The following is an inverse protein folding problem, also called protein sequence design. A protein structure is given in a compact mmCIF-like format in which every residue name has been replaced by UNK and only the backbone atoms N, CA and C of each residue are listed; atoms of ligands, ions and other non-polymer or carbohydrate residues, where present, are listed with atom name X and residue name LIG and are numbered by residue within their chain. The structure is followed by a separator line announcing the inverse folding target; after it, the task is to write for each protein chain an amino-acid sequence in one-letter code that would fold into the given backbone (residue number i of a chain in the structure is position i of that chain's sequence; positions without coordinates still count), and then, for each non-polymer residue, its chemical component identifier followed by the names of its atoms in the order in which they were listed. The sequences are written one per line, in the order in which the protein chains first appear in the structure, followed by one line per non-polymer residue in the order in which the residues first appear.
data_IF_491919333077
#
_entry.id   IF_491919333077
#
_cell.length_a   1.000
_cell.length_b   1.000
_cell.length_c   1.000
_cell.angle_alpha   90.00
_cell.angle_beta   90.00
_cell.angle_gamma   90.00
#
_symmetry.space_group_name_H-M   'P 1'
#
loop_
_entity.id
_entity.type
_entity.pdbx_description
1 polymer ?
#
# COMPACT_ATOMS: atom_id res chain seq x y z
N UNK A 1 -15.57 4.52 -4.41
CA UNK A 1 -14.01 4.53 -3.90
C UNK A 1 -13.57 3.19 -3.02
N UNK A 2 -12.95 2.55 -2.64
CA UNK A 2 -13.40 1.56 -1.72
C UNK A 2 -11.74 1.65 -0.45
N UNK A 3 -12.03 1.80 0.23
CA UNK A 3 -11.13 1.47 1.40
C UNK A 3 -10.23 0.38 1.64
N UNK A 4 -9.04 0.38 1.53
CA UNK A 4 -8.04 -0.62 2.04
C UNK A 4 -7.44 -0.04 2.78
N UNK A 5 -6.75 -1.06 2.96
CA UNK A 5 -5.32 -1.73 3.97
C UNK A 5 -3.88 -2.84 3.53
N UNK A 6 -2.77 -2.64 2.85
CA UNK A 6 -2.10 -3.22 2.10
C UNK A 6 -0.84 -2.51 1.81
N UNK A 7 0.09 -3.94 1.76
CA UNK A 7 2.12 -3.33 1.45
C UNK A 7 2.05 -3.63 0.23
N UNK A 8 2.61 -3.13 -0.41
CA UNK A 8 2.98 -2.78 -1.79
C UNK A 8 4.62 -3.12 -1.93
N UNK A 9 4.70 -3.98 -2.63
CA UNK A 9 6.33 -4.96 -3.12
C UNK A 9 6.63 -5.15 -4.01
N UNK A 10 7.75 -4.82 -4.81
CA UNK A 10 7.76 -5.98 -5.96
C UNK A 10 8.16 -6.87 -6.47
N UNK A 11 6.99 -7.49 -6.96
CA UNK A 11 6.85 -8.96 -7.41
C UNK A 11 7.85 -9.52 -7.86
N UNK A 12 8.32 -10.72 -7.22
CA UNK A 12 9.45 -11.35 -7.20
C UNK A 12 9.41 -12.65 -8.72
N UNK A 13 10.67 -12.69 -9.49
CA UNK A 13 9.99 -13.68 -10.47
C UNK A 13 9.59 -14.83 -10.02
N UNK A 14 9.84 -15.69 -9.39
CA UNK A 14 9.24 -16.59 -8.98
C UNK A 14 7.85 -16.83 -7.94
N UNK A 15 6.60 -16.49 -8.60
CA UNK A 15 5.51 -16.40 -8.08
C UNK A 15 5.01 -17.26 -8.51
N UNK A 16 4.18 -17.99 -7.65
CA UNK A 16 3.34 -19.13 -7.74
C UNK A 16 2.00 -18.53 -7.40
N UNK A 17 0.69 -19.10 -8.56
CA UNK A 17 -0.39 -18.74 -8.29
C UNK A 17 -0.97 -19.73 -7.21
N UNK A 18 -1.84 -19.13 -5.89
CA UNK A 18 -2.11 -19.68 -4.99
C UNK A 18 -3.41 -20.33 -5.08
N UNK A 19 -4.36 -20.45 -4.20
CA UNK A 19 -5.71 -20.54 -4.59
C UNK A 19 -6.31 -19.68 -4.52
N UNK A 20 -7.81 -19.39 -5.00
CA UNK A 20 -8.93 -18.23 -4.52
C UNK A 20 -8.96 -18.45 -3.18
N UNK A 21 -9.31 -16.69 -2.24
CA UNK A 21 -10.20 -16.95 -1.31
C UNK A 21 -10.52 -15.70 -1.16
N UNK A 22 -11.75 -15.88 -0.31
CA UNK A 22 -13.25 -14.63 -0.22
C UNK A 22 -12.57 -13.18 0.37
N UNK A 23 -12.17 -12.06 -0.22
CA UNK A 23 -11.83 -11.00 0.40
C UNK A 23 -12.92 -9.85 0.26
N UNK A 24 -13.93 -9.93 1.51
CA UNK A 24 -14.96 -9.01 1.96
C UNK A 24 -16.08 -9.19 0.96
N UNK A 25 -15.86 -10.75 0.15
CA UNK A 25 -17.45 -11.09 -0.10
C UNK A 25 -17.25 -11.31 -2.36
N UNK A 26 -15.81 -11.44 -2.15
CA UNK A 26 -14.84 -11.20 -3.32
C UNK A 26 -13.90 -12.49 -3.54
N UNK A 27 -14.54 -13.09 -4.44
CA UNK A 27 -13.33 -14.29 -5.13
C UNK A 27 -12.09 -13.56 -5.50
N UNK A 28 -11.11 -14.14 -5.21
CA UNK A 28 -9.75 -13.34 -6.03
C UNK A 28 -8.85 -13.88 -5.75
N UNK A 29 -7.68 -14.21 -7.01
CA UNK A 29 -6.90 -15.16 -7.09
C UNK A 29 -5.83 -14.92 -6.39
N UNK A 30 -5.02 -15.30 -5.54
CA UNK A 30 -4.04 -14.89 -4.72
C UNK A 30 -2.60 -15.51 -5.32
N UNK A 31 -1.70 -14.85 -4.96
CA UNK A 31 -0.45 -15.54 -5.22
C UNK A 31 0.64 -15.94 -4.07
N UNK A 32 1.00 -17.46 -4.47
CA UNK A 32 1.86 -17.78 -3.46
C UNK A 32 3.83 -17.28 -3.38
N UNK A 33 3.80 -16.58 -2.81
CA UNK A 33 5.11 -15.53 -2.43
C UNK A 33 5.98 -16.37 -1.12
N UNK A 34 7.39 -16.18 -1.17
CA UNK A 34 8.37 -16.81 -0.06
C UNK A 34 8.33 -15.81 0.68
N UNK A 35 8.31 -15.33 1.42
CA UNK A 35 8.20 -14.13 2.61
C UNK A 35 9.96 -13.63 2.40
N UNK A 36 10.95 -14.23 2.04
CA UNK A 36 12.07 -13.91 1.78
C UNK A 36 12.76 -13.39 0.57
N UNK A 37 11.73 -13.40 -0.29
CA UNK A 37 11.39 -13.13 -1.46
C UNK A 37 10.77 -11.77 -1.70
N UNK A 38 10.18 -11.26 -0.88
CA UNK A 38 9.37 -10.14 -0.39
C UNK A 38 10.38 -8.63 -0.28
N UNK A 39 11.36 -9.10 0.04
CA UNK A 39 12.45 -8.44 0.52
C UNK A 39 13.34 -7.53 -0.43
N UNK A 40 12.63 -7.58 -1.49
CA UNK A 40 13.42 -6.95 -3.37
C UNK A 40 13.36 -5.45 -3.05
N UNK A 41 14.19 -5.15 -3.52
CA UNK A 41 13.96 -3.63 -3.08
C UNK A 41 13.33 -3.52 -4.51
N UNK A 42 13.08 -2.29 -4.84
CA UNK A 42 12.41 -1.23 -6.01
C UNK A 42 13.43 -0.79 -6.13
N UNK A 43 13.62 -0.63 -7.93
CA UNK A 43 14.88 0.29 -8.61
C UNK A 43 14.81 1.31 -8.03
N UNK A 44 13.37 2.64 -7.51
CA UNK A 44 13.96 3.95 -7.30
C UNK A 44 14.34 3.50 -5.49
N UNK A 45 15.41 4.14 -5.02
CA UNK A 45 15.46 4.53 -3.56
C UNK A 45 14.05 5.49 -3.26
N UNK A 46 14.49 5.32 -1.24
CA UNK A 46 13.46 6.05 -0.15
C UNK A 46 13.83 7.49 -1.06
N UNK A 47 14.91 7.89 -0.96
CA UNK A 47 14.47 9.76 -1.09
C UNK A 47 14.46 10.11 -2.38
N UNK A 48 15.05 9.51 -3.49
CA UNK A 48 14.02 9.57 -4.73
C UNK A 48 12.46 9.49 -4.72
N UNK A 49 12.00 8.65 -4.01
CA UNK A 49 10.51 8.62 -3.93
C UNK A 49 9.75 9.85 -3.15
N UNK A 50 10.44 10.33 -1.83
CA UNK A 50 10.51 11.40 -1.22
C UNK A 50 10.46 12.64 -2.01
N UNK A 51 11.59 12.51 -3.02
CA UNK A 51 11.35 13.75 -3.66
C UNK A 51 10.14 13.78 -5.00
N UNK A 52 10.00 12.49 -5.20
CA UNK A 52 8.50 12.68 -6.28
C UNK A 52 7.73 13.19 -5.70
N UNK A 53 7.32 12.55 -4.14
CA UNK A 53 6.09 13.23 -3.21
C UNK A 53 6.04 14.41 -2.92
N UNK A 54 7.31 14.88 -2.70
CA UNK A 54 7.21 16.83 -2.51
C UNK A 54 6.34 17.54 -3.41
N UNK A 55 6.58 16.52 -5.29
CA UNK A 55 5.44 17.28 -6.44
C UNK A 55 4.29 16.60 -6.36
N UNK A 56 3.79 15.94 -5.75
CA UNK A 56 1.94 15.54 -5.61
C UNK A 56 1.26 16.66 -5.08
N UNK A 57 0.43 16.85 -5.47
CA UNK A 57 -0.59 18.37 -4.76
C UNK A 57 -1.12 17.82 -3.97
N UNK A 58 -1.10 18.38 -2.68
CA UNK A 58 -1.82 17.88 -1.09
C UNK A 58 -1.36 16.76 -1.04
N UNK A 59 -0.03 16.16 -1.09
CA UNK A 59 0.74 15.25 -0.54
C UNK A 59 1.31 15.63 0.51
N UNK A 60 1.85 15.43 2.00
CA UNK A 60 2.62 15.83 2.59
C UNK A 60 3.16 14.61 2.97
N UNK A 61 4.48 14.28 2.91
CA UNK A 61 5.55 13.39 3.40
C UNK A 61 6.61 13.67 4.11
N UNK A 62 6.90 12.86 5.16
CA UNK A 62 7.57 13.40 6.45
C UNK A 62 9.05 12.25 5.65
N UNK A 63 10.38 13.25 6.44
CA UNK A 63 11.80 12.02 6.27
C UNK A 63 11.67 10.77 6.53
N UNK A 64 10.83 10.60 7.68
CA UNK A 64 10.42 9.39 8.11
C UNK A 64 10.12 8.13 7.36
N UNK A 65 9.59 8.92 5.92
CA UNK A 65 8.91 7.86 4.75
C UNK A 65 7.02 8.30 5.41
N UNK A 66 6.83 8.51 6.77
CA UNK A 66 5.48 8.34 6.66
C UNK A 66 4.92 9.79 5.73
N UNK A 67 3.24 9.30 4.90
CA UNK A 67 2.53 10.08 4.08
C UNK A 67 1.17 10.35 4.38
N UNK A 68 0.90 11.42 4.44
CA UNK A 68 -0.82 11.46 3.87
C UNK A 68 -1.26 12.40 2.70
N UNK A 69 -1.97 11.59 1.59
CA UNK A 69 -2.32 12.24 0.37
C UNK A 69 -3.78 12.25 0.04
N UNK A 70 -4.31 13.59 0.30
CA UNK A 70 -5.75 14.06 0.26
C UNK A 70 -6.13 14.98 -0.96
N UNK A 71 -7.15 14.52 -1.48
CA UNK A 71 -7.94 15.23 -2.57
C UNK A 71 -9.58 15.42 -2.75
N UNK A 72 -9.79 15.49 -3.67
CA UNK A 72 -11.38 16.08 -4.02
C UNK A 72 -11.46 14.56 -5.27
N UNK A 73 -13.06 14.47 -5.59
CA UNK A 73 -12.85 13.77 -6.69
C UNK A 73 -14.39 13.71 -7.11
N UNK A 74 -15.17 13.76 -8.42
CA UNK A 74 -16.32 13.62 -8.34
C UNK A 74 -17.41 12.46 -7.70
N UNK A 75 -16.43 11.57 -7.13
CA UNK A 75 -16.69 10.33 -6.67
C UNK A 75 -16.25 10.26 -4.89
N UNK A 76 -16.42 11.60 -4.59
CA UNK A 76 -16.13 12.48 -3.47
C UNK A 76 -14.47 12.07 -2.82
N UNK A 77 -14.38 13.07 -1.40
CA UNK A 77 -13.22 13.12 -1.05
C UNK A 77 -12.99 12.06 -0.70
N UNK A 78 -11.28 11.67 -0.99
CA UNK A 78 -10.21 10.77 -0.40
C UNK A 78 -9.13 11.36 -0.12
N UNK A 79 -8.65 9.87 0.96
CA UNK A 79 -7.27 10.19 1.89
C UNK A 79 -6.59 8.79 1.51
N UNK A 80 -5.10 8.64 1.38
CA UNK A 80 -4.45 7.32 0.82
C UNK A 80 -3.70 8.21 2.39
N UNK A 81 -3.40 7.47 3.48
CA UNK A 81 -2.34 7.64 4.60
C UNK A 81 -1.54 6.32 4.38
N UNK A 82 -0.16 6.47 4.42
CA UNK A 82 1.16 5.20 3.86
C UNK A 82 2.30 5.47 4.82
N UNK A 83 3.35 4.29 4.77
CA UNK A 83 4.58 4.57 5.07
C UNK A 83 5.46 3.79 3.83
N UNK A 84 6.41 4.30 3.42
CA UNK A 84 7.83 4.52 3.05
C UNK A 84 8.84 3.57 4.13
N UNK A 85 9.26 2.04 3.35
CA UNK A 85 10.12 0.83 4.37
C UNK A 85 11.06 1.08 3.38
N UNK A 86 12.66 1.50 3.84
CA UNK A 86 13.54 1.28 3.19
C UNK A 86 14.42 0.34 4.04
N UNK A 87 15.88 -0.22 3.05
CA UNK A 87 16.54 -0.90 3.68
C UNK A 87 17.66 -0.72 2.63
N UNK A 88 19.29 -0.22 3.43
CA UNK A 88 20.50 0.24 2.88
C UNK A 88 19.66 1.09 1.69
N UNK A 89 19.19 1.83 1.90
CA UNK A 89 19.21 3.56 1.02
C UNK A 89 18.21 2.50 -0.29
N UNK A 90 17.10 1.59 -0.20
CA UNK A 90 16.55 1.61 -1.17
C UNK A 90 15.52 0.97 -0.61
N UNK A 91 14.07 1.36 -1.08
CA UNK A 91 12.45 0.96 -0.92
C UNK A 91 12.76 -0.20 -1.09
N UNK A 92 12.30 -0.93 0.09
CA UNK A 92 11.51 -2.23 0.06
C UNK A 92 10.08 -2.31 -0.28
N UNK A 93 9.79 -1.29 0.49
CA UNK A 93 8.01 -1.84 0.15
C UNK A 93 7.38 -0.79 1.16
N UNK A 94 5.74 -0.57 0.79
CA UNK A 94 5.25 0.59 0.83
C UNK A 94 3.66 0.22 1.77
N UNK A 95 3.53 1.00 2.62
CA UNK A 95 2.01 0.42 3.44
C UNK A 95 1.10 1.66 3.37
N UNK A 96 0.34 1.15 2.70
CA UNK A 96 -0.83 2.00 2.54
C UNK A 96 -2.05 2.17 2.86
N UNK A 97 -2.97 2.60 3.54
CA UNK A 97 -4.18 2.67 4.23
C UNK A 97 -5.28 3.89 3.81
N UNK A 98 -6.21 3.89 3.66
CA UNK A 98 -7.57 4.63 2.94
C UNK A 98 -7.86 4.80 1.86
N UNK A 99 -8.61 5.45 1.32
CA UNK A 99 -9.81 5.56 -0.26
C UNK A 99 -8.59 6.54 -0.98
N UNK A 100 -8.91 6.09 -2.34
CA UNK A 100 -8.10 6.94 -3.28
C UNK A 100 -8.99 6.73 -4.85
N UNK A 101 -9.46 7.87 -5.68
CA UNK A 101 -9.33 7.90 -7.17
C UNK A 101 -8.25 7.03 -7.66
N UNK A 102 -9.22 6.24 -9.30
CA UNK A 102 -8.41 6.00 -9.91
C UNK A 102 -7.02 6.10 -10.50
N UNK A 103 -7.38 7.43 -11.07
CA UNK A 103 -6.15 8.61 -11.61
C UNK A 103 -5.00 9.02 -10.67
N UNK A 104 -5.30 8.81 -9.41
CA UNK A 104 -4.79 9.11 -8.68
C UNK A 104 -3.27 7.97 -7.48
N UNK A 105 -4.28 6.99 -8.06
CA UNK A 105 -3.87 5.34 -7.45
C UNK A 105 -2.49 4.94 -8.57
N UNK A 106 -3.12 5.44 -10.10
CA UNK A 106 -1.82 5.05 -11.07
C UNK A 106 -0.96 6.26 -10.58
N UNK A 107 -0.98 6.91 -10.21
CA UNK A 107 0.00 8.03 -10.36
C UNK A 107 0.77 7.42 -9.20
N UNK A 108 0.39 7.04 -8.06
CA UNK A 108 1.24 6.32 -7.06
C UNK A 108 1.80 5.22 -7.30
N UNK A 109 1.45 4.55 -8.45
CA UNK A 109 2.17 3.27 -9.21
C UNK A 109 3.20 3.27 -9.61
N UNK A 110 2.92 4.70 -11.07
CA UNK A 110 4.15 4.87 -11.78
C UNK A 110 5.20 5.41 -11.00
N UNK A 111 4.61 6.40 -9.47
CA UNK A 111 6.18 6.91 -8.83
C UNK A 111 6.73 5.13 -8.51
N UNK A 112 6.13 4.40 -8.31
CA UNK A 112 7.04 2.97 -7.19
C UNK A 112 7.19 2.39 -8.57
N UNK A 113 7.24 3.19 -10.17
CA UNK A 113 8.18 1.98 -11.40
C UNK A 113 6.89 1.52 -12.44
N UNK A 114 6.18 1.44 -11.81
CA UNK A 114 4.77 0.50 -13.05
C UNK A 114 4.61 1.29 -13.84
N UNK A 115 4.83 0.74 -15.08
CA UNK A 115 4.62 -0.70 -15.34
C UNK A 115 5.49 -1.68 -15.23
N UNK A 116 6.71 -1.09 -15.72
CA UNK A 116 8.05 -1.39 -15.73
C UNK A 116 8.87 -2.35 -14.51
N UNK A 117 8.12 -1.70 -13.36
CA UNK A 117 8.53 -2.91 -12.13
C UNK A 117 7.18 -3.61 -11.66
N UNK A 118 7.07 -5.11 -11.75
CA UNK A 118 6.34 -5.91 -11.91
C UNK A 118 5.82 -5.57 -10.03
N UNK A 119 4.24 -5.35 -9.16
CA UNK A 119 4.17 -5.19 -7.95
C UNK A 119 3.08 -6.18 -7.90
N UNK A 120 3.24 -6.20 -6.46
CA UNK A 120 2.27 -7.41 -5.59
C UNK A 120 1.71 -6.60 -4.63
N UNK A 121 0.50 -7.07 -4.00
CA UNK A 121 -0.26 -6.45 -2.80
C UNK A 121 -0.66 -7.05 -1.68
N UNK A 122 0.01 -7.14 -0.69
CA UNK A 122 -0.49 -8.12 0.58
C UNK A 122 -1.64 -7.13 0.94
N UNK A 123 -2.70 -7.83 1.36
CA UNK A 123 -3.65 -7.29 1.92
C UNK A 123 -3.54 -7.39 3.88
N UNK A 124 -3.29 -6.24 4.45
CA UNK A 124 -3.10 -6.86 5.83
C UNK A 124 -4.05 -5.91 7.07
N UNK A 125 -5.33 -6.34 6.31
CA UNK A 125 -6.16 -6.39 7.75
C UNK A 125 -6.18 -7.52 8.70
N UNK A 126 -6.53 -7.38 9.84
CA UNK A 126 -5.77 -7.35 11.31
C UNK A 126 -5.51 -8.98 11.64
N UNK A 127 -6.53 -9.89 10.96
CA UNK A 127 -6.40 -11.01 11.98
C UNK A 127 -6.38 -11.09 12.86
N UNK A 128 -7.16 -10.32 14.20
CA UNK A 128 -6.70 -10.06 15.94
C UNK A 128 -8.42 -10.38 16.03
N UNK A 129 -8.46 -11.19 17.12
CA UNK A 129 -9.67 -11.39 17.93
C UNK A 129 -9.35 -10.40 19.55
N UNK A 130 -10.80 -9.67 19.53
CA UNK A 130 -10.95 -8.75 20.52
C UNK A 130 -11.97 -9.03 21.87
N UNK A 131 -12.15 -8.64 22.96
CA UNK A 131 -12.98 -9.12 23.66
C UNK A 131 -13.64 -7.67 23.74
N UNK A 132 -15.23 -7.58 24.40
CA UNK A 132 -15.98 -6.21 23.88
C UNK A 132 -15.63 -5.14 24.36
N UNK A 133 -15.58 -5.07 25.50
CA UNK A 133 -14.96 -4.09 26.45
C UNK A 133 -13.77 -3.61 25.89
N UNK A 134 -12.33 -4.32 24.80
CA UNK A 134 -11.81 -3.89 24.44
C UNK A 134 -11.98 -3.41 22.37
N UNK A 135 -12.87 -4.25 22.16
CA UNK A 135 -13.65 -3.01 20.72
C UNK A 135 -14.17 -1.98 20.70
N UNK A 136 -14.93 -1.84 21.85
CA UNK A 136 -16.17 -0.76 22.11
C UNK A 136 -14.93 0.33 22.56
N UNK A 137 -14.05 0.43 23.70
CA UNK A 137 -12.85 1.23 23.59
C UNK A 137 -12.25 1.92 22.32
N UNK A 138 -12.14 0.12 21.46
CA UNK A 138 -11.34 0.40 20.03
C UNK A 138 -12.31 1.57 18.98
N UNK A 139 -13.38 1.88 18.88
CA UNK A 139 -14.14 2.07 18.29
C UNK A 139 -14.81 3.33 18.53
N UNK A 140 -14.55 4.06 19.71
CA UNK A 140 -14.65 5.15 19.80
C UNK A 140 -16.40 5.10 20.78
N UNK A 141 -17.10 3.91 21.32
CA UNK A 141 -18.28 3.51 21.78
C UNK A 141 -18.73 3.15 23.15
#
# INVERSE_FOLDING_TARGET
MHAFQASVYVRPAECQTGGPVDVEGREVQTLDVDQHSLGLPFAISFEELLDIFEQFPRMFAEPDGSFVWRGESPAGDWQLDGQLFDRHGRLLYVELSGTIDRERFETLLAALGWPQTALVFQLTRAAVLLEVHEFRSYAGL
#
